data_IF_668190529922
#
_entry.id   IF_668190529922
#
_cell.length_a   1.000
_cell.length_b   1.000
_cell.length_c   1.000
_cell.angle_alpha   90.00
_cell.angle_beta   90.00
_cell.angle_gamma   90.00
#
_symmetry.space_group_name_H-M   'P 1'
#
loop_
_entity.id
_entity.type
_entity.pdbx_description
1 polymer ?
#
# COMPACT_ATOMS: atom_id res chain seq x y z
N UNK A 1 7.24 5.25 24.00
CA UNK A 1 6.09 4.75 23.22
C UNK A 1 5.81 3.66 23.17
N UNK A 2 4.25 3.65 22.11
CA UNK A 2 3.91 2.78 22.05
C UNK A 2 4.87 1.34 20.37
N UNK A 3 4.77 0.32 20.34
CA UNK A 3 5.62 -0.03 19.82
C UNK A 3 4.85 -0.82 18.70
N UNK A 4 4.92 -1.04 17.21
CA UNK A 4 4.57 -1.25 16.18
C UNK A 4 4.38 -2.80 16.02
N UNK A 5 3.42 -3.41 16.89
CA UNK A 5 3.33 -5.11 16.47
C UNK A 5 3.20 -5.20 15.47
N UNK A 6 4.13 -6.07 14.92
CA UNK A 6 4.65 -6.80 13.02
C UNK A 6 4.47 -8.08 13.48
N UNK A 7 3.86 -8.72 12.38
CA UNK A 7 3.77 -10.46 12.04
C UNK A 7 5.01 -10.56 10.69
N UNK A 8 5.47 -11.24 10.41
CA UNK A 8 6.50 -11.70 9.14
C UNK A 8 5.65 -13.10 8.96
N UNK A 9 5.27 -13.27 7.44
CA UNK A 9 4.94 -14.33 6.57
C UNK A 9 5.30 -14.46 5.31
N UNK A 10 6.19 -15.24 5.52
CA UNK A 10 6.98 -15.58 4.05
C UNK A 10 7.66 -17.03 4.47
N UNK A 11 7.44 -18.39 3.36
CA UNK A 11 7.66 -19.34 3.65
C UNK A 11 9.22 -19.77 3.33
N UNK A 12 10.01 -18.78 2.75
CA UNK A 12 11.55 -18.93 2.80
C UNK A 12 12.39 -18.12 4.41
N UNK A 13 12.70 -19.28 4.70
CA UNK A 13 13.49 -18.61 6.34
C UNK A 13 14.46 -17.57 6.08
N UNK A 14 15.59 -17.86 4.90
CA UNK A 14 16.70 -16.75 4.96
C UNK A 14 16.25 -15.13 5.09
N UNK A 15 14.37 -15.22 4.45
CA UNK A 15 14.24 -13.93 3.76
C UNK A 15 13.35 -13.14 5.57
N UNK A 16 12.88 -14.06 6.14
CA UNK A 16 12.42 -14.17 7.87
C UNK A 16 13.95 -13.74 8.16
N UNK A 17 14.90 -14.09 8.55
CA UNK A 17 16.31 -13.67 9.22
C UNK A 17 16.37 -12.75 8.67
N UNK A 18 16.54 -12.29 7.41
CA UNK A 18 16.83 -11.28 6.96
C UNK A 18 16.50 -9.39 7.54
N UNK A 19 14.83 -9.63 7.52
CA UNK A 19 13.56 -8.99 7.80
C UNK A 19 14.41 -8.66 9.01
N UNK A 20 14.28 -9.42 10.31
CA UNK A 20 14.76 -9.63 11.68
C UNK A 20 16.23 -9.13 11.59
N UNK A 21 17.05 -9.05 11.31
CA UNK A 21 18.03 -8.30 10.77
C UNK A 21 18.33 -7.01 10.70
N UNK A 22 17.71 -6.84 9.74
CA UNK A 22 17.03 -5.31 9.03
C UNK A 22 16.60 -4.25 10.34
N UNK A 23 15.49 -5.20 10.96
CA UNK A 23 14.83 -4.61 11.75
C UNK A 23 15.53 -4.85 13.51
N UNK A 24 16.69 -5.07 13.43
CA UNK A 24 16.97 -5.68 14.76
C UNK A 24 17.36 -4.34 16.01
N UNK A 25 17.76 -3.19 15.00
CA UNK A 25 17.76 -2.25 15.89
C UNK A 25 16.85 -1.47 16.05
N UNK A 26 15.84 -1.46 15.75
CA UNK A 26 14.42 -0.11 15.62
C UNK A 26 13.93 -0.23 16.42
N UNK A 27 13.61 0.27 17.71
CA UNK A 27 13.67 0.32 18.94
C UNK A 27 11.80 0.43 18.70
N UNK A 28 11.31 0.76 17.55
CA UNK A 28 10.16 1.52 17.96
C UNK A 28 9.61 -0.03 16.68
N UNK A 29 9.18 -1.01 16.72
CA UNK A 29 9.16 -2.03 16.17
C UNK A 29 9.32 -3.20 16.40
N UNK A 30 8.52 -4.13 16.64
CA UNK A 30 8.59 -5.66 17.46
C UNK A 30 7.62 -6.70 16.63
N UNK A 31 8.82 -7.70 16.36
CA UNK A 31 8.15 -9.11 15.78
C UNK A 31 7.51 -9.84 16.42
N UNK A 32 6.03 -9.51 16.54
CA UNK A 32 5.52 -11.02 17.55
C UNK A 32 5.22 -12.00 17.31
N UNK A 33 5.76 -12.26 16.09
CA UNK A 33 5.15 -13.98 15.50
C UNK A 33 5.74 -13.89 13.82
N UNK A 34 5.75 -15.24 13.39
CA UNK A 34 6.77 -15.63 12.33
C UNK A 34 4.95 -16.62 11.80
N UNK A 35 4.98 -16.57 9.85
CA UNK A 35 4.38 -17.60 9.55
C UNK A 35 5.04 -17.90 8.43
N UNK A 36 4.51 -19.05 7.70
CA UNK A 36 5.24 -19.77 6.78
C UNK A 36 4.49 -20.25 5.29
N UNK A 37 3.19 -19.81 5.62
CA UNK A 37 1.92 -20.03 4.97
C UNK A 37 0.97 -18.96 4.95
N UNK A 38 -0.38 -18.53 3.90
CA UNK A 38 -1.06 -17.94 4.58
C UNK A 38 -2.15 -18.43 5.62
N UNK A 39 -2.11 -19.63 5.55
CA UNK A 39 -3.29 -20.04 7.02
C UNK A 39 -2.66 -19.98 7.93
N UNK A 40 -1.44 -20.14 8.40
CA UNK A 40 -0.46 -19.49 9.89
C UNK A 40 -0.60 -18.33 9.87
N UNK A 41 -0.27 -17.22 8.94
CA UNK A 41 -0.51 -15.76 8.74
C UNK A 41 -1.77 -15.52 9.66
N UNK A 42 -2.95 -15.82 9.02
CA UNK A 42 -4.17 -15.85 9.79
C UNK A 42 -4.22 -15.69 10.58
N UNK A 43 -4.08 -17.21 11.44
CA UNK A 43 -3.49 -17.98 13.04
C UNK A 43 -2.75 -17.07 13.67
N UNK A 44 -1.82 -16.28 13.25
CA UNK A 44 -0.74 -15.24 14.01
C UNK A 44 -1.92 -13.79 14.02
N UNK A 45 -2.28 -13.43 12.91
CA UNK A 45 -2.93 -12.09 13.17
C UNK A 45 -4.19 -12.36 14.55
N UNK A 46 -5.10 -13.09 14.11
CA UNK A 46 -6.33 -13.33 14.99
C UNK A 46 -5.54 -13.55 16.68
N UNK A 47 -4.46 -13.92 16.55
CA UNK A 47 -3.93 -14.29 17.75
C UNK A 47 -3.34 -12.87 18.40
N UNK A 48 -2.53 -12.32 17.77
CA UNK A 48 -1.40 -11.36 18.49
C UNK A 48 -2.20 -10.18 17.79
N UNK A 49 -3.28 -9.87 16.89
CA UNK A 49 -3.79 -8.51 16.45
C UNK A 49 -2.69 -7.53 16.13
N UNK A 50 -1.64 -7.99 15.05
CA UNK A 50 -0.74 -7.25 15.03
C UNK A 50 -0.96 -6.12 14.10
N UNK A 51 -0.58 -4.70 14.75
CA UNK A 51 -0.56 -3.51 13.62
C UNK A 51 -0.62 -3.46 12.04
N UNK A 52 0.85 -4.35 11.66
CA UNK A 52 1.10 -4.74 10.40
C UNK A 52 1.91 -6.00 10.31
N UNK A 53 1.30 -6.05 9.08
CA UNK A 53 1.66 -7.82 8.88
C UNK A 53 2.59 -7.57 7.29
N UNK A 54 3.88 -8.08 7.50
CA UNK A 54 4.86 -8.12 6.29
C UNK A 54 4.44 -9.69 5.44
N UNK A 55 4.01 -9.64 4.74
CA UNK A 55 3.07 -10.58 3.82
C UNK A 55 3.97 -11.12 2.37
N UNK A 56 4.55 -12.27 1.91
CA UNK A 56 4.88 -12.82 1.09
C UNK A 56 3.54 -12.82 0.26
N UNK A 57 3.50 -12.69 -1.19
CA UNK A 57 2.32 -13.66 -2.01
C UNK A 57 2.33 -14.45 -2.11
N UNK A 58 3.39 -15.09 -2.93
CA UNK A 58 3.60 -16.67 -3.06
C UNK A 58 4.15 -17.58 -1.90
N UNK A 59 3.17 -18.27 -0.98
CA UNK A 59 3.31 -19.16 -0.12
C UNK A 59 2.74 -20.27 -0.15
N UNK A 60 3.27 -21.73 -0.01
CA UNK A 60 2.46 -23.16 0.19
C UNK A 60 1.07 -23.04 0.93
N UNK A 61 0.28 -23.86 0.22
CA UNK A 61 -1.36 -24.10 1.41
C UNK A 61 -2.10 -23.00 0.77
N UNK A 62 -1.93 -21.48 1.15
CA UNK A 62 -2.69 -20.44 0.72
C UNK A 62 -1.66 -19.63 0.44
N UNK A 63 -1.60 -18.32 -0.67
CA UNK A 63 -1.13 -17.33 -0.94
C UNK A 63 -1.75 -15.88 -0.20
N UNK A 64 -0.46 -15.19 -0.52
CA UNK A 64 -0.85 -14.06 0.45
C UNK A 64 -2.01 -13.22 0.16
N UNK A 65 -2.59 -13.57 -0.90
CA UNK A 65 -3.85 -12.55 -1.62
C UNK A 65 -4.76 -13.17 -0.83
N UNK A 66 -4.86 -14.49 -1.36
CA UNK A 66 -5.65 -15.10 -0.20
C UNK A 66 -6.00 -15.02 1.13
N UNK A 67 -4.66 -14.80 1.86
CA UNK A 67 -4.49 -14.32 3.42
C UNK A 67 -5.22 -13.24 3.40
N UNK A 68 -4.81 -12.19 2.75
CA UNK A 68 -4.99 -10.74 2.66
C UNK A 68 -6.27 -10.56 2.66
N UNK A 69 -7.60 -11.14 2.04
CA UNK A 69 -9.03 -11.27 1.83
C UNK A 69 -9.27 -11.71 2.99
N UNK A 70 -9.00 -12.74 3.56
CA UNK A 70 -10.03 -13.36 4.63
C UNK A 70 -9.22 -12.78 5.70
N UNK A 71 -8.29 -12.07 6.07
CA UNK A 71 -7.03 -11.03 7.36
C UNK A 71 -8.51 -9.85 7.22
N UNK A 72 -8.36 -9.19 6.37
CA UNK A 72 -9.35 -8.31 5.90
C UNK A 72 -10.72 -8.28 6.28
N UNK A 73 -11.34 -9.65 6.13
CA UNK A 73 -12.70 -9.82 6.67
C UNK A 73 -12.74 -10.06 7.98
N UNK A 74 -11.76 -10.82 8.89
CA UNK A 74 -11.75 -10.41 10.27
C UNK A 74 -11.11 -9.77 11.32
N UNK A 75 -10.04 -9.20 10.63
CA UNK A 75 -9.32 -8.19 11.41
C UNK A 75 -8.93 -6.64 10.53
N UNK A 76 -10.04 -6.29 10.25
CA UNK A 76 -9.74 -4.76 9.12
C UNK A 76 -8.93 -3.98 9.78
N UNK A 77 -8.57 -3.94 11.02
CA UNK A 77 -7.38 -2.64 11.51
C UNK A 77 -6.37 -3.15 11.25
N UNK A 78 -5.50 -4.38 11.07
CA UNK A 78 -4.81 -4.99 10.96
C UNK A 78 -3.84 -4.65 9.17
N UNK A 79 -3.06 -3.33 9.07
CA UNK A 79 -2.51 -3.21 7.95
C UNK A 79 -1.42 -4.28 7.20
N UNK A 80 -1.94 -4.35 5.77
CA UNK A 80 -0.49 -5.61 5.44
C UNK A 80 0.40 -5.00 4.39
N UNK A 81 1.24 -5.19 4.46
CA UNK A 81 2.38 -4.89 3.04
C UNK A 81 2.83 -6.07 2.61
N UNK A 82 2.17 -6.42 1.26
CA UNK A 82 2.62 -7.65 0.57
C UNK A 82 4.04 -7.38 -0.47
N UNK A 83 4.81 -8.49 -0.30
CA UNK A 83 5.96 -8.58 -0.70
C UNK A 83 6.17 -9.47 -1.92
N UNK A 84 6.80 -9.43 -2.72
CA UNK A 84 7.16 -10.23 -3.75
C UNK A 84 8.62 -10.19 -4.45
N UNK A 85 8.98 -11.19 -5.32
CA UNK A 85 10.14 -10.91 -5.96
C UNK A 85 9.70 -10.57 -7.66
N UNK A 86 8.58 -10.62 -8.04
CA UNK A 86 7.95 -10.24 -9.58
C UNK A 86 6.62 -9.37 -9.37
N UNK A 87 6.94 -8.10 -10.11
CA UNK A 87 6.27 -7.29 -9.46
C UNK A 87 5.33 -7.61 -11.02
N UNK A 88 4.13 -8.25 -10.88
CA UNK A 88 2.76 -8.88 -11.75
C UNK A 88 1.51 -7.68 -11.32
N UNK A 89 1.45 -7.43 -12.50
CA UNK A 89 -0.23 -6.45 -12.54
C UNK A 89 -1.48 -7.26 -12.23
N UNK A 90 -1.17 -8.37 -12.72
CA UNK A 90 -2.41 -9.01 -12.20
C UNK A 90 -2.88 -9.13 -10.21
N UNK A 91 -1.38 -9.45 -9.73
CA UNK A 91 -1.48 -9.58 -8.43
C UNK A 91 -1.42 -7.93 -7.71
N UNK A 92 -0.84 -7.38 -8.35
CA UNK A 92 -1.30 -5.70 -7.87
C UNK A 92 -2.82 -5.56 -7.88
N UNK A 93 -3.34 -5.64 -8.70
CA UNK A 93 -4.78 -5.22 -9.41
C UNK A 93 -5.30 -6.00 -8.01
N UNK A 94 -5.34 -7.10 -7.83
CA UNK A 94 -6.25 -7.64 -6.77
C UNK A 94 -5.86 -7.47 -5.61
N UNK A 95 -4.85 -7.48 -5.16
CA UNK A 95 -4.34 -6.80 -3.90
C UNK A 95 -4.69 -5.56 -3.41
N UNK A 96 -4.73 -4.94 -4.14
CA UNK A 96 -5.22 -3.82 -4.37
C UNK A 96 -7.31 -3.47 -4.24
N UNK A 97 -7.90 -4.15 -4.79
CA UNK A 97 -8.76 -5.09 -4.61
C UNK A 97 -9.73 -5.24 -3.32
N UNK A 98 -8.63 -5.85 -2.88
CA UNK A 98 -8.82 -6.51 -1.23
C UNK A 98 -8.25 -5.34 0.06
N UNK A 99 -7.56 -4.09 -0.51
CA UNK A 99 -7.24 -3.02 0.36
C UNK A 99 -6.29 -3.48 0.59
N UNK A 100 -5.29 -3.72 -0.09
CA UNK A 100 -3.50 -4.17 1.11
C UNK A 100 -3.18 -2.62 1.13
N UNK A 101 -2.34 -2.50 2.08
CA UNK A 101 -1.88 -0.81 2.70
C UNK A 101 -0.63 -0.58 2.08
N UNK A 102 0.23 -1.66 1.50
CA UNK A 102 1.17 -1.82 0.79
C UNK A 102 2.28 -2.39 -0.08
N UNK A 103 2.88 -2.09 -0.96
CA UNK A 103 3.49 -3.43 -1.68
C UNK A 103 4.94 -3.26 -1.87
N UNK A 104 5.64 -4.16 -1.39
CA UNK A 104 7.57 -3.95 -2.16
C UNK A 104 8.29 -4.95 -2.81
N UNK A 105 9.10 -5.24 -3.64
CA UNK A 105 9.65 -5.90 -3.39
C UNK A 105 10.49 -6.65 -2.60
N UNK A 106 11.04 -8.05 -2.98
CA UNK A 106 12.05 -8.71 -1.55
C UNK A 106 12.96 -8.05 -2.41
N UNK A 107 13.42 -7.37 -3.08
CA UNK A 107 15.08 -7.05 -2.79
C UNK A 107 14.62 -5.44 -2.53
N UNK A 108 13.98 -5.28 -1.60
CA UNK A 108 13.77 -3.83 -0.82
C UNK A 108 15.35 -3.49 0.35
N UNK A 109 15.45 -2.30 0.13
CA UNK A 109 16.49 -1.73 1.10
C UNK A 109 16.42 -1.79 2.41
N UNK A 110 16.54 -1.84 3.71
CA UNK A 110 16.39 -1.67 4.90
C UNK A 110 15.81 -0.32 5.35
N UNK A 111 16.44 0.82 4.36
CA UNK A 111 16.00 2.27 5.23
C UNK A 111 14.35 2.28 4.01
N UNK A 112 14.02 1.67 3.55
CA UNK A 112 12.68 1.72 2.65
C UNK A 112 11.37 1.01 3.12
N UNK A 113 12.01 -0.55 3.54
CA UNK A 113 11.43 -1.28 4.45
C UNK A 113 10.78 -0.58 5.98
N UNK A 114 11.79 0.20 6.54
CA UNK A 114 11.39 0.67 7.79
C UNK A 114 10.60 1.78 7.38
N UNK A 115 10.81 2.77 6.39
CA UNK A 115 9.64 3.49 6.02
C UNK A 115 8.29 3.29 5.42
N UNK A 116 8.45 1.87 4.82
CA UNK A 116 6.98 1.72 4.59
C UNK A 116 6.20 0.95 5.66
N UNK A 117 7.20 0.35 6.88
CA UNK A 117 6.47 0.11 7.68
C UNK A 117 6.13 1.13 8.58
N UNK A 118 6.59 2.24 8.93
CA UNK A 118 6.11 3.26 9.55
C UNK A 118 4.71 4.40 9.31
N UNK A 119 5.08 3.99 8.03
CA UNK A 119 3.56 4.55 7.09
C UNK A 119 2.57 4.21 6.96
N UNK A 120 2.41 3.06 6.83
CA UNK A 120 1.45 2.10 6.82
C UNK A 120 0.84 1.62 8.44
N UNK A 121 1.58 2.12 9.26
CA UNK A 121 1.12 2.18 10.59
C UNK A 121 0.50 3.21 11.21
N UNK A 122 0.92 4.51 10.50
CA UNK A 122 0.53 6.15 10.31
C UNK A 122 -1.13 5.91 9.46
N UNK A 123 -1.42 4.83 8.97
CA UNK A 123 -2.22 4.79 7.84
C UNK A 123 -2.63 5.12 6.54
N UNK A 124 -1.23 5.50 6.91
CA UNK A 124 -0.60 5.99 4.78
C UNK A 124 -0.41 4.56 4.40
N UNK A 125 -1.10 4.54 2.71
CA UNK A 125 -0.67 3.44 1.55
C UNK A 125 1.00 4.09 1.20
N UNK A 126 1.75 2.90 1.17
CA UNK A 126 3.07 2.45 0.78
C UNK A 126 3.16 1.90 -0.65
N UNK A 127 3.44 1.78 -1.66
CA UNK A 127 3.76 1.37 -3.17
C UNK A 127 4.81 1.76 -3.48
N UNK A 128 6.04 1.00 -3.45
CA UNK A 128 7.64 1.22 -4.18
C UNK A 128 7.25 2.25 -5.83
N UNK A 129 8.36 2.71 -5.98
CA UNK A 129 7.74 2.96 -7.69
C UNK A 129 8.27 1.96 -8.69
N UNK A 130 8.52 1.28 -8.40
CA UNK A 130 8.54 -0.26 -9.69
C UNK A 130 7.05 -0.49 -9.88
N UNK A 131 6.17 -0.59 -8.60
CA UNK A 131 4.89 -1.34 -8.07
C UNK A 131 4.08 0.11 -8.46
N UNK A 132 4.08 0.97 -8.59
CA UNK A 132 3.68 2.37 -9.03
C UNK A 132 3.19 2.43 -10.32
N UNK A 133 4.53 2.44 -11.23
CA UNK A 133 4.70 2.14 -12.44
C UNK A 133 3.66 0.82 -12.78
N UNK A 134 4.07 -0.56 -12.61
CA UNK A 134 3.23 -1.02 -13.10
C UNK A 134 1.57 -0.95 -13.04
N UNK A 135 0.98 -0.77 -11.81
CA UNK A 135 -0.56 0.10 -11.35
C UNK A 135 -0.69 0.75 -12.92
N UNK A 136 0.41 1.87 -13.06
CA UNK A 136 0.05 2.73 -14.29
C UNK A 136 -0.04 2.05 -15.66
N UNK A 137 1.03 1.28 -15.83
CA UNK A 137 1.04 0.54 -16.98
C UNK A 137 -0.17 -0.27 -17.39
N UNK A 138 -0.82 -1.09 -16.25
CA UNK A 138 -2.20 -1.82 -16.38
C UNK A 138 -3.34 -0.96 -16.72
N UNK A 139 -3.33 0.07 -16.23
CA UNK A 139 -4.19 0.79 -16.30
C UNK A 139 -4.62 1.16 -18.29
N UNK A 140 -3.47 1.65 -18.03
CA UNK A 140 -3.59 2.16 -20.06
C UNK A 140 -3.82 0.74 -20.91
N UNK A 141 -3.19 -0.41 -20.69
CA UNK A 141 -3.72 -1.65 -21.26
C UNK A 141 -5.25 -2.08 -21.09
N UNK A 142 -5.86 -2.11 -19.96
CA UNK A 142 -7.18 -1.85 -19.55
C UNK A 142 -8.31 -0.68 -20.19
N UNK A 143 -7.63 0.40 -20.83
CA UNK A 143 -8.07 1.38 -21.31
C UNK A 143 -8.10 1.24 -23.01
N UNK A 144 -7.30 0.90 -23.71
CA UNK A 144 -7.71 0.13 -24.96
C UNK A 144 -8.39 -1.14 -25.41
N UNK A 145 -8.90 -1.37 -24.24
CA UNK A 145 -9.92 -2.31 -24.56
C UNK A 145 -11.48 -2.56 -23.90
N UNK A 146 -11.46 -1.59 -23.25
CA UNK A 146 -12.92 -1.15 -23.06
C UNK A 146 -13.53 0.51 -22.42
N UNK A 147 -13.80 1.14 -23.72
CA UNK A 147 -14.31 2.43 -23.88
C UNK A 147 -15.93 2.35 -22.93
N UNK A 148 -15.58 2.67 -21.54
CA UNK A 148 -17.31 3.25 -21.19
C UNK A 148 -17.04 3.67 -19.89
N UNK A 149 -16.66 4.76 -19.49
CA UNK A 149 -17.28 6.07 -18.97
C UNK A 149 -17.90 5.49 -17.38
N UNK A 150 -17.45 6.60 -16.25
CA UNK A 150 -18.54 7.06 -15.54
C UNK A 150 -17.81 8.34 -15.29
N UNK A 151 -18.32 9.38 -15.37
CA UNK A 151 -17.92 10.81 -14.91
C UNK A 151 -18.62 11.45 -13.48
N UNK A 152 -17.54 11.65 -12.47
CA UNK A 152 -17.95 12.61 -11.53
C UNK A 152 -17.58 13.97 -11.80
N UNK A 153 -18.80 15.20 -11.66
CA UNK A 153 -18.54 16.26 -12.15
C UNK A 153 -17.95 17.01 -11.26
N UNK A 154 -16.92 17.11 -10.31
CA UNK A 154 -16.78 17.58 -9.47
C UNK A 154 -15.34 18.53 -10.29
N UNK A 155 -15.40 19.65 -10.35
CA UNK A 155 -14.73 20.72 -10.66
C UNK A 155 -13.45 20.71 -9.01
N UNK A 156 -12.26 20.19 -9.14
CA UNK A 156 -11.53 20.48 -8.15
C UNK A 156 -10.86 21.85 -8.42
N UNK A 157 -10.23 22.13 -7.28
CA UNK A 157 -9.89 23.57 -6.66
C UNK A 157 -8.11 23.62 -7.39
N UNK A 158 -7.86 24.66 -7.51
CA UNK A 158 -6.43 24.42 -8.19
C UNK A 158 -5.26 23.70 -6.99
N UNK A 159 -5.42 24.15 -5.66
CA UNK A 159 -4.69 23.33 -4.97
C UNK A 159 -4.96 21.95 -4.74
N UNK A 160 -6.03 20.82 -4.81
CA UNK A 160 -6.41 19.96 -4.85
C UNK A 160 -6.14 19.06 -6.12
N UNK A 161 -5.74 19.85 -7.35
CA UNK A 161 -5.18 19.57 -8.75
C UNK A 161 -3.81 19.37 -8.45
N UNK A 162 -2.73 20.29 -7.73
CA UNK A 162 -1.07 20.41 -7.27
C UNK A 162 -1.29 19.56 -6.08
N UNK A 163 -1.97 18.79 -5.14
CA UNK A 163 -2.16 17.76 -4.22
C UNK A 163 -2.16 16.80 -5.25
N UNK A 164 -3.58 16.54 -5.91
CA UNK A 164 -3.28 15.18 -6.98
C UNK A 164 -2.90 14.76 -7.77
N UNK A 165 -1.91 16.15 -8.47
CA UNK A 165 -0.32 15.72 -9.68
C UNK A 165 0.58 15.12 -9.00
N UNK A 166 0.66 15.39 -7.18
CA UNK A 166 1.93 15.10 -6.55
C UNK A 166 1.66 13.34 -6.16
N UNK A 167 0.20 13.15 -5.73
CA UNK A 167 -0.20 12.02 -5.18
C UNK A 167 0.29 11.37 -6.61
N UNK A 168 0.18 11.79 -7.66
CA UNK A 168 0.34 10.49 -8.77
C UNK A 168 2.09 10.69 -9.22
N UNK A 169 2.66 11.43 -8.81
CA UNK A 169 4.33 11.52 -8.84
C UNK A 169 4.69 10.39 -7.70
N UNK A 170 3.71 9.43 -6.70
CA UNK A 170 4.11 8.93 -5.73
C UNK A 170 4.49 9.36 -4.77
N UNK A 171 4.68 10.75 -4.25
CA UNK A 171 4.66 11.27 -3.01
C UNK A 171 3.66 11.00 -2.43
N UNK A 172 4.60 10.77 -0.75
CA UNK A 172 3.75 10.67 0.43
C UNK A 172 3.63 11.79 0.83
N UNK A 173 2.30 11.43 2.00
CA UNK A 173 1.62 13.15 2.58
C UNK A 173 2.72 13.84 3.24
N UNK A 174 4.25 13.44 3.90
CA UNK A 174 4.98 14.05 4.00
C UNK A 174 5.80 15.10 3.10
N UNK A 175 6.56 14.50 2.38
CA UNK A 175 6.94 14.99 0.60
C UNK A 175 6.50 15.99 0.06
N UNK A 176 4.68 15.93 -0.26
CA UNK A 176 4.06 16.97 -0.35
C UNK A 176 3.56 18.04 0.33
N UNK A 177 3.80 17.50 1.98
CA UNK A 177 3.39 18.43 2.54
C UNK A 177 4.65 20.29 2.56
N UNK A 178 6.46 19.08 2.72
CA UNK A 178 7.48 19.80 2.79
C UNK A 178 7.37 20.65 1.32
N UNK A 179 6.62 20.02 -0.06
CA UNK A 179 6.61 20.77 -1.30
C UNK A 179 5.53 21.68 -1.37
N UNK A 180 4.48 21.48 -0.54
CA UNK A 180 3.60 22.59 -0.48
C UNK A 180 3.19 23.60 0.64
N UNK A 181 4.47 23.41 1.17
CA UNK A 181 4.16 24.03 2.45
C UNK A 181 3.24 24.49 3.16
N UNK A 182 2.64 22.97 3.31
CA UNK A 182 1.41 23.11 4.35
C UNK A 182 2.03 21.83 5.12
N UNK A 183 0.58 21.65 6.26
CA UNK A 183 0.98 19.96 7.27
C UNK A 183 0.60 19.13 6.73
N UNK A 184 1.08 17.96 6.86
CA UNK A 184 1.13 16.41 6.61
C UNK A 184 -0.64 16.34 6.57
N UNK A 185 -1.53 16.83 7.44
CA UNK A 185 -2.57 16.49 7.94
C UNK A 185 -3.45 17.67 7.02
N UNK A 186 -3.06 18.13 6.72
CA UNK A 186 -3.68 19.32 5.22
C UNK A 186 -3.44 18.50 3.55
N UNK A 187 -2.60 17.90 4.08
CA UNK A 187 -2.50 17.01 2.82
C UNK A 187 -3.18 15.96 2.45
N UNK A 188 -3.69 15.41 3.58
CA UNK A 188 -4.52 14.30 3.99
C UNK A 188 -5.97 14.61 3.54
N UNK A 189 -6.11 16.08 4.17
CA UNK A 189 -7.56 16.62 4.51
C UNK A 189 -8.01 16.53 2.80
N UNK A 190 -7.18 17.37 2.32
CA UNK A 190 -7.31 17.76 0.36
C UNK A 190 -7.34 16.70 -0.07
N UNK A 191 -6.86 14.82 -0.20
CA UNK A 191 -7.03 13.62 -0.52
C UNK A 191 -8.54 13.05 0.03
N UNK A 192 -9.11 13.49 0.92
CA UNK A 192 -9.95 13.13 1.70
C UNK A 192 -11.12 13.91 0.59
N UNK A 193 -11.11 15.17 0.54
CA UNK A 193 -11.51 16.20 0.18
C UNK A 193 -12.08 16.13 -1.55
N UNK A 194 -10.78 15.27 -1.86
CA UNK A 194 -10.52 14.81 -3.61
C UNK A 194 -11.36 13.68 -3.62
N UNK A 195 -11.37 12.65 -3.11
CA UNK A 195 -11.80 11.28 -3.29
C UNK A 195 -13.54 11.56 -3.11
N UNK A 196 -13.93 12.28 -1.62
CA UNK A 196 -15.36 12.60 -1.56
C UNK A 196 -16.00 13.39 -2.40
N UNK A 197 -15.44 14.81 -3.51
CA UNK A 197 -15.78 15.30 -4.36
C UNK A 197 -15.94 14.82 -5.76
N UNK A 198 -14.96 13.60 -5.95
CA UNK A 198 -14.83 12.91 -7.22
C UNK A 198 -16.02 11.02 -7.02
N UNK A 199 -15.96 10.95 -6.12
CA UNK A 199 -17.05 9.32 -5.59
C UNK A 199 -15.96 8.18 -5.68
N UNK A 200 -14.90 8.83 -5.21
CA UNK A 200 -13.50 8.07 -5.12
C UNK A 200 -13.54 7.10 -3.97
N UNK A 201 -13.15 5.38 -3.87
CA UNK A 201 -13.15 4.62 -2.48
C UNK A 201 -12.09 4.81 -1.62
N UNK A 202 -10.68 5.07 -2.52
CA UNK A 202 -9.57 5.09 -2.00
C UNK A 202 -8.48 5.83 -3.08
N UNK A 203 -6.96 5.79 -2.62
CA UNK A 203 -5.81 6.42 -3.44
C UNK A 203 -5.72 5.62 -4.49
N UNK A 204 -6.28 4.86 -4.49
CA UNK A 204 -5.63 4.48 -6.46
C UNK A 204 -7.05 4.63 -6.60
N UNK A 205 -8.34 4.77 -6.91
CA UNK A 205 -9.10 5.10 -7.39
C UNK A 205 -8.58 6.80 -8.04
N UNK A 206 -8.31 7.67 -6.85
CA UNK A 206 -7.74 8.74 -6.93
C UNK A 206 -7.02 8.87 -8.26
N UNK A 207 -5.63 8.36 -7.88
CA UNK A 207 -4.43 7.97 -9.65
C UNK A 207 -5.27 7.64 -10.55
N UNK A 208 -6.24 6.87 -10.80
CA UNK A 208 -6.75 6.22 -11.68
C UNK A 208 -7.26 7.45 -12.29
N UNK A 209 -8.15 8.05 -11.63
CA UNK A 209 -8.81 9.36 -12.00
C UNK A 209 -8.17 10.56 -12.33
N UNK A 210 -6.90 10.76 -12.14
CA UNK A 210 -5.93 11.44 -11.99
C UNK A 210 -5.33 11.50 -13.45
N UNK A 211 -4.73 10.34 -13.67
CA UNK A 211 -4.29 9.66 -14.89
C UNK A 211 -5.44 10.33 -16.19
N UNK A 212 -6.61 9.50 -15.90
CA UNK A 212 -7.53 9.64 -16.79
C UNK A 212 -8.11 10.97 -17.21
N UNK A 213 -8.07 11.87 -16.56
CA UNK A 213 -8.37 12.99 -17.10
C UNK A 213 -7.02 14.06 -17.50
N UNK A 214 -5.93 13.57 -17.19
CA UNK A 214 -4.71 14.52 -17.92
C UNK A 214 -3.71 15.41 -16.61
N UNK A 215 -4.11 14.96 -15.49
CA UNK A 215 -3.68 15.79 -14.26
C UNK A 215 -1.99 15.38 -14.20
N UNK A 216 -1.64 13.91 -15.21
CA UNK A 216 -0.34 13.42 -14.78
C UNK A 216 -0.23 13.03 -16.29
N UNK A 217 1.70 14.02 -16.72
CA UNK A 217 1.85 13.58 -17.99
C UNK A 217 3.17 12.90 -17.80
N UNK A 218 3.03 11.87 -18.30
CA UNK A 218 4.06 10.71 -18.87
C UNK A 218 5.62 10.43 -18.89
#
# INVERSE_FOLDING_TARGET
MKKIQLVIADDHGLIRDGIHAMLRYEDNINIVAEAVNGLEAIIRVEHHLPDVVLMDIMMPEMTGIEALKKIKETAPETKIILMSMEISEEFISEALEYGVSGYLPKDVRKDVLIKAINRVYEGEEYFDSKVSEAIFKNYYKKKTNNSSVVAGSGKLGKREEEVLTLVCQGMGNIEISEKLFISPRTVDSHKSHIMEKLGLKNTVELIKFAIKNGFTEL
#
